data_IF_892536507033
#
_entry.id   IF_892536507033
#
_cell.length_a   1.000
_cell.length_b   1.000
_cell.length_c   1.000
_cell.angle_alpha   90.00
_cell.angle_beta   90.00
_cell.angle_gamma   90.00
#
_symmetry.space_group_name_H-M   'P 1'
#
loop_
_entity.id
_entity.type
_entity.pdbx_description
1 polymer ?
#
# COMPACT_ATOMS: atom_id res chain seq x y z
N UNK A 1 -23.25 15.39 37.52
CA UNK A 1 -23.67 16.21 36.59
C UNK A 1 -25.12 16.94 37.31
N UNK A 2 -25.87 16.10 37.36
CA UNK A 2 -26.95 17.07 38.44
C UNK A 2 -26.83 18.07 39.72
N UNK A 3 -25.42 17.70 39.97
CA UNK A 3 -25.13 18.43 40.99
C UNK A 3 -24.62 19.73 40.74
N UNK A 4 -24.04 19.30 39.64
CA UNK A 4 -22.74 20.23 38.83
C UNK A 4 -24.57 21.77 38.05
N UNK A 5 -25.46 20.99 37.80
CA UNK A 5 -26.51 21.73 37.31
C UNK A 5 -27.37 22.74 38.23
N UNK A 6 -27.20 22.30 39.74
CA UNK A 6 -28.09 23.10 40.50
C UNK A 6 -27.20 24.02 41.00
N UNK A 7 -25.74 24.04 40.56
CA UNK A 7 -24.83 24.70 41.15
C UNK A 7 -24.39 26.39 39.92
N UNK A 8 -24.34 25.57 38.94
CA UNK A 8 -23.98 26.84 38.10
C UNK A 8 -25.33 27.93 38.00
N UNK A 9 -24.65 28.80 37.36
CA UNK A 9 -25.23 29.99 36.49
C UNK A 9 -25.32 29.95 35.34
N UNK A 10 -26.47 30.19 34.38
CA UNK A 10 -25.96 30.71 32.73
C UNK A 10 -25.69 32.16 32.35
N UNK A 11 -24.52 31.61 31.27
CA UNK A 11 -24.16 30.59 30.85
C UNK A 11 -22.77 30.18 31.06
N UNK A 12 -22.93 28.38 32.07
CA UNK A 12 -22.30 27.92 32.24
C UNK A 12 -21.76 26.76 31.55
N UNK A 13 -20.46 26.63 31.09
CA UNK A 13 -20.40 24.79 30.05
C UNK A 13 -20.10 23.76 31.32
N UNK A 14 -21.41 23.12 31.20
CA UNK A 14 -21.68 21.92 32.20
C UNK A 14 -21.40 20.56 31.93
N UNK A 15 -20.56 20.10 30.52
CA UNK A 15 -20.38 19.30 30.03
C UNK A 15 -19.65 19.34 28.96
N UNK A 16 -17.95 18.65 28.83
CA UNK A 16 -17.52 18.91 27.46
C UNK A 16 -18.10 17.45 26.48
N UNK A 17 -18.08 17.40 25.14
CA UNK A 17 -18.17 15.95 24.73
C UNK A 17 -17.04 14.79 24.68
N UNK A 18 -16.74 13.89 25.13
CA UNK A 18 -16.15 12.83 25.62
C UNK A 18 -14.88 12.87 24.09
N UNK A 19 -13.95 13.26 24.76
CA UNK A 19 -12.40 12.69 23.79
C UNK A 19 -12.39 11.97 23.26
N UNK A 20 -11.81 11.32 21.91
CA UNK A 20 -11.85 10.76 20.89
C UNK A 20 -11.16 9.32 22.04
N UNK A 21 -10.59 9.23 22.15
CA UNK A 21 -9.54 8.62 23.06
C UNK A 21 -10.53 7.81 24.63
N UNK A 22 -11.68 8.56 25.43
CA UNK A 22 -12.66 8.02 25.87
C UNK A 22 -14.01 7.77 25.03
N UNK A 23 -14.16 7.92 24.16
CA UNK A 23 -15.38 6.94 22.87
C UNK A 23 -14.49 6.12 22.87
N UNK A 24 -13.20 5.78 22.36
CA UNK A 24 -12.42 4.57 21.48
C UNK A 24 -12.60 3.13 22.72
N UNK A 25 -12.06 3.90 23.93
CA UNK A 25 -12.29 2.88 25.22
C UNK A 25 -13.62 2.75 25.81
N UNK A 26 -14.57 3.24 25.83
CA UNK A 26 -16.15 3.12 25.96
C UNK A 26 -16.53 2.07 24.70
N UNK A 27 -16.15 2.61 23.48
CA UNK A 27 -17.24 1.25 23.09
C UNK A 27 -16.21 -0.01 22.38
N UNK A 28 -14.71 -0.03 23.14
CA UNK A 28 -13.96 -0.89 22.66
C UNK A 28 -13.44 -2.01 24.03
N UNK A 29 -13.48 -1.51 25.16
CA UNK A 29 -12.91 -1.90 26.43
C UNK A 29 -14.12 -3.42 26.83
N UNK A 30 -13.19 -3.77 26.84
CA UNK A 30 -13.67 -5.64 27.11
C UNK A 30 -12.86 -6.41 27.89
N UNK A 31 -13.26 -7.75 28.48
CA UNK A 31 -11.84 -8.48 29.45
C UNK A 31 -10.71 -9.03 28.41
N UNK A 32 -10.82 -8.63 27.22
CA UNK A 32 -9.47 -9.17 26.59
C UNK A 32 -8.40 -8.26 26.41
N UNK A 33 -8.62 -6.39 26.96
CA UNK A 33 -7.44 -5.70 27.01
C UNK A 33 -6.49 -5.94 28.12
N UNK A 34 -5.34 -6.52 28.18
CA UNK A 34 -4.39 -6.47 29.33
C UNK A 34 -3.49 -5.26 29.39
N UNK A 35 -3.53 -3.79 28.91
CA UNK A 35 -2.72 -2.95 28.87
C UNK A 35 -3.37 -1.99 27.86
N UNK A 36 -3.50 -0.59 28.84
CA UNK A 36 -3.55 0.68 27.90
C UNK A 36 -1.55 1.41 27.86
N UNK A 37 -1.18 1.44 27.27
CA UNK A 37 -0.46 2.32 27.10
C UNK A 37 -0.99 4.23 26.48
N UNK A 38 0.18 4.88 27.46
CA UNK A 38 0.17 6.19 26.49
C UNK A 38 0.88 7.27 27.31
N UNK A 39 1.80 7.79 26.02
CA UNK A 39 2.25 8.45 26.17
C UNK A 39 2.67 10.11 26.22
N UNK A 40 1.23 10.09 26.79
CA UNK A 40 1.31 12.23 27.16
C UNK A 40 0.40 11.83 28.36
N UNK A 41 0.87 12.76 29.52
CA UNK A 41 0.63 12.41 30.72
C UNK A 41 -0.73 13.11 31.04
N UNK A 42 -1.20 13.79 30.71
CA UNK A 42 -2.85 14.59 30.62
C UNK A 42 -3.78 13.47 30.40
N UNK A 43 -3.31 13.05 28.77
CA UNK A 43 -4.39 12.29 28.32
C UNK A 43 -4.21 10.80 28.99
N UNK A 44 -3.07 10.35 29.60
CA UNK A 44 -3.36 9.41 30.53
C UNK A 44 -3.94 9.66 32.17
N UNK A 45 -4.04 11.16 32.30
CA UNK A 45 -4.61 11.20 33.71
C UNK A 45 -6.12 10.56 33.50
N UNK A 46 -6.46 11.62 32.14
CA UNK A 46 -7.91 11.63 31.53
C UNK A 46 -8.36 10.27 31.78
N UNK A 47 -7.91 9.58 30.96
CA UNK A 47 -7.92 8.09 30.32
C UNK A 47 -8.22 7.00 31.78
N UNK A 48 -7.57 7.44 32.75
CA UNK A 48 -7.47 6.49 33.85
C UNK A 48 -8.45 6.85 34.40
N UNK A 49 -9.00 8.22 34.91
CA UNK A 49 -9.96 8.63 35.90
C UNK A 49 -11.20 8.45 35.14
N UNK A 50 -11.15 8.36 33.75
CA UNK A 50 -12.61 7.88 33.00
C UNK A 50 -12.84 6.02 33.27
N UNK A 51 -11.78 5.46 33.44
CA UNK A 51 -11.82 4.02 33.65
C UNK A 51 -12.15 3.79 34.83
N UNK A 52 -11.48 4.74 35.95
CA UNK A 52 -12.07 4.65 37.10
C UNK A 52 -13.19 4.78 37.65
N UNK A 53 -13.76 5.48 36.79
CA UNK A 53 -15.64 6.13 36.96
C UNK A 53 -16.29 4.46 36.58
N UNK A 54 -15.90 3.88 35.17
CA UNK A 54 -16.99 2.67 34.70
C UNK A 54 -16.15 1.33 35.52
N UNK A 55 -15.02 1.17 35.38
CA UNK A 55 -14.45 -0.46 35.82
C UNK A 55 -12.87 0.18 36.90
N UNK A 56 -13.66 0.08 38.30
CA UNK A 56 -12.29 0.48 39.24
C UNK A 56 -11.17 -0.88 39.20
N UNK A 57 -11.82 -2.00 38.91
CA UNK A 57 -10.79 -3.01 38.68
C UNK A 57 -9.69 -2.97 37.42
N UNK A 58 -9.89 -2.21 36.37
CA UNK A 58 -9.50 -2.31 35.27
C UNK A 58 -8.08 -0.92 35.16
N UNK A 59 -8.33 -0.18 36.16
CA UNK A 59 -7.65 1.32 36.39
C UNK A 59 -5.96 0.51 36.30
N UNK A 60 -5.73 -0.28 36.60
CA UNK A 60 -4.25 -1.23 37.20
C UNK A 60 -3.31 -1.49 35.26
N UNK A 61 -4.49 -1.27 34.26
CA UNK A 61 -4.11 -1.62 33.10
C UNK A 61 -3.54 -0.30 32.30
N UNK A 62 -3.74 0.79 33.02
CA UNK A 62 -3.89 1.56 32.33
C UNK A 62 -2.12 2.34 32.86
N UNK A 63 -1.02 2.79 32.00
CA UNK A 63 0.01 2.64 31.93
C UNK A 63 0.71 4.11 31.40
N UNK A 64 1.77 4.67 31.55
CA UNK A 64 1.67 6.09 31.70
C UNK A 64 3.51 5.50 30.08
N UNK A 65 3.46 5.81 29.72
CA UNK A 65 4.90 5.17 28.82
C UNK A 65 6.17 6.39 29.23
N UNK A 66 7.37 5.87 29.31
CA UNK A 66 8.19 6.82 29.29
C UNK A 66 9.55 6.48 28.70
N UNK A 67 9.28 5.47 27.85
CA UNK A 67 10.53 5.03 27.10
C UNK A 67 11.00 5.97 25.82
N UNK A 68 12.43 5.87 25.88
CA UNK A 68 13.14 7.12 25.05
C UNK A 68 13.18 6.37 23.30
N UNK A 69 12.17 5.24 23.21
CA UNK A 69 11.43 4.76 21.77
C UNK A 69 10.35 5.49 21.26
N UNK A 70 9.85 6.06 20.23
CA UNK A 70 8.40 6.50 20.52
C UNK A 70 7.51 5.31 20.66
N UNK A 71 6.34 5.37 21.36
CA UNK A 71 5.31 3.90 21.62
C UNK A 71 5.09 3.62 20.62
N UNK A 72 5.07 3.78 19.48
CA UNK A 72 4.24 3.27 18.14
C UNK A 72 5.34 2.06 17.82
N UNK A 73 6.69 2.69 18.05
CA UNK A 73 7.83 1.78 16.84
C UNK A 73 8.69 0.45 18.58
N UNK A 74 8.22 1.08 20.07
CA UNK A 74 8.01 -0.12 20.77
C UNK A 74 6.89 -1.12 20.93
N UNK A 75 6.16 -0.76 20.46
CA UNK A 75 5.07 -2.27 19.99
C UNK A 75 4.63 -2.61 18.79
N UNK A 76 5.68 -2.47 18.05
CA UNK A 76 5.76 -2.45 16.62
C UNK A 76 4.80 -2.00 15.55
N UNK A 77 3.58 -1.15 16.17
CA UNK A 77 2.83 -0.47 15.38
C UNK A 77 3.02 -0.05 14.06
N UNK A 78 4.07 0.99 14.07
CA UNK A 78 4.49 1.72 13.10
C UNK A 78 5.00 0.93 11.64
N UNK A 79 5.43 -0.45 12.17
CA UNK A 79 5.62 -1.55 11.20
C UNK A 79 4.75 -2.15 10.54
N UNK A 80 3.35 -2.34 11.58
CA UNK A 80 2.27 -3.22 11.58
C UNK A 80 1.76 -2.07 10.45
N UNK A 81 1.52 -0.60 10.14
CA UNK A 81 0.81 0.28 9.31
C UNK A 81 1.27 0.36 8.42
N UNK A 82 2.85 0.09 8.19
CA UNK A 82 3.98 0.16 6.91
C UNK A 82 2.90 -0.87 6.06
N UNK A 83 2.51 -2.16 6.89
CA UNK A 83 2.57 -3.52 6.09
C UNK A 83 1.11 -3.21 5.90
N UNK A 84 -0.25 -2.66 6.46
CA UNK A 84 -1.07 -2.15 6.10
C UNK A 84 -1.78 -2.23 4.46
N UNK A 85 -0.65 -0.84 4.14
CA UNK A 85 -0.22 -0.88 2.20
C UNK A 85 0.06 -1.42 1.59
N UNK A 86 0.90 -2.34 1.90
CA UNK A 86 1.48 -3.94 0.79
C UNK A 86 0.95 -4.14 0.53
N UNK A 87 0.58 -4.69 -0.69
CA UNK A 87 0.55 -5.54 -1.92
C UNK A 87 0.31 -6.69 -1.11
N UNK A 88 2.03 -7.00 -0.60
CA UNK A 88 2.12 -8.71 -0.31
C UNK A 88 1.58 -8.38 1.27
N UNK A 89 1.40 -9.56 1.76
CA UNK A 89 1.12 -10.07 2.98
C UNK A 89 1.60 -11.27 3.49
N UNK A 90 2.54 -11.80 3.96
CA UNK A 90 3.51 -12.74 4.50
C UNK A 90 2.67 -13.87 5.36
N UNK A 91 2.28 -14.99 4.74
CA UNK A 91 1.78 -15.78 6.18
C UNK A 91 3.00 -16.89 6.75
N UNK A 92 2.30 -17.43 7.76
CA UNK A 92 3.46 -18.41 8.58
C UNK A 92 3.76 -19.13 6.87
N UNK A 93 5.16 -20.02 7.64
CA UNK A 93 6.04 -21.05 6.62
C UNK A 93 6.02 -20.62 5.17
N UNK A 94 6.25 -19.54 5.12
CA UNK A 94 6.22 -19.26 3.30
C UNK A 94 5.48 -18.65 2.30
N UNK A 95 4.21 -19.16 2.60
CA UNK A 95 3.04 -18.40 2.12
C UNK A 95 2.75 -17.12 2.31
N UNK A 96 2.17 -16.59 1.01
CA UNK A 96 1.81 -15.69 1.62
C UNK A 96 0.39 -14.70 0.58
N UNK A 97 -0.48 -13.80 0.21
CA UNK A 97 -1.39 -13.05 0.07
C UNK A 97 -1.10 -12.09 -0.67
N UNK A 98 -1.76 -12.14 -2.08
CA UNK A 98 -1.77 -10.47 -2.91
C UNK A 98 -2.99 -10.22 -2.64
N UNK A 99 -2.88 -8.80 -2.48
CA UNK A 99 -4.51 -8.11 -2.28
C UNK A 99 -4.27 -6.89 -3.26
N UNK A 100 -4.99 -6.89 -4.20
CA UNK A 100 -5.52 -5.67 -4.67
C UNK A 100 -6.33 -5.18 -5.05
N UNK A 101 -6.54 -4.01 -4.89
CA UNK A 101 -7.73 -2.93 -5.36
C UNK A 101 -7.88 -2.68 -6.68
N UNK A 102 -8.94 -3.20 -7.13
CA UNK A 102 -9.53 -2.91 -9.01
C UNK A 102 -10.26 -1.50 -8.56
N UNK A 103 -10.83 -0.95 -10.03
CA UNK A 103 -11.96 -0.12 -10.16
C UNK A 103 -13.03 -0.31 -8.90
N UNK A 104 -13.73 -1.89 -9.64
CA UNK A 104 -14.65 -2.89 -9.34
C UNK A 104 -14.89 -3.70 -7.77
N UNK A 105 -13.88 -3.54 -7.79
CA UNK A 105 -13.58 -4.53 -6.77
C UNK A 105 -12.15 -4.99 -5.91
N UNK A 106 -11.81 -5.66 -4.92
CA UNK A 106 -10.78 -6.43 -4.25
C UNK A 106 -10.59 -7.57 -4.93
N UNK A 107 -9.17 -8.13 -5.27
CA UNK A 107 -9.03 -9.27 -5.66
C UNK A 107 -7.78 -9.56 -4.21
N UNK A 108 -8.35 -10.88 -4.11
CA UNK A 108 -6.86 -11.40 -2.82
C UNK A 108 -6.16 -13.29 -3.30
N UNK A 109 -5.22 -13.02 -3.72
CA UNK A 109 -4.73 -14.13 -4.28
C UNK A 109 -3.82 -15.02 -2.95
N UNK A 110 -4.04 -16.38 -3.38
CA UNK A 110 -3.31 -17.16 -2.20
C UNK A 110 -2.44 -18.16 -2.79
N UNK A 111 -0.73 -17.34 -2.03
CA UNK A 111 0.25 -18.42 -2.41
C UNK A 111 0.70 -19.16 -1.39
N UNK A 112 1.02 -20.43 -2.03
CA UNK A 112 1.49 -21.39 -1.13
C UNK A 112 3.41 -20.99 -1.09
N UNK A 113 3.64 -20.14 -1.64
CA UNK A 113 5.35 -20.21 -1.41
C UNK A 113 5.97 -21.23 -1.85
N UNK A 114 7.28 -21.30 -1.72
CA UNK A 114 8.21 -22.74 -2.25
C UNK A 114 8.05 -24.55 -1.32
N UNK A 115 6.56 -24.64 -1.41
CA UNK A 115 5.70 -25.69 -0.78
C UNK A 115 5.71 -26.74 -2.06
N UNK A 116 6.71 -27.84 -2.53
CA UNK A 116 6.44 -28.57 -3.07
C UNK A 116 6.59 -29.75 -2.51
N UNK A 117 5.66 -30.29 -1.94
CA UNK A 117 5.96 -31.84 -1.09
C UNK A 117 5.00 -33.04 -1.92
N UNK A 118 5.51 -34.27 -2.17
CA UNK A 118 4.79 -35.28 -2.56
C UNK A 118 3.34 -35.24 -2.84
N UNK A 119 2.41 -35.72 -3.72
CA UNK A 119 1.16 -35.50 -4.12
C UNK A 119 0.11 -36.14 -3.04
N UNK A 120 1.01 -37.31 -1.98
CA UNK A 120 -0.64 -37.55 -1.31
C UNK A 120 -0.31 -36.59 -0.01
N UNK A 121 0.10 -35.03 -0.11
CA UNK A 121 0.11 -34.54 0.90
C UNK A 121 -0.44 -33.26 0.58
N UNK A 122 -0.39 -33.11 -0.73
CA UNK A 122 -0.81 -31.77 -1.93
C UNK A 122 -1.95 -30.91 -1.20
N UNK A 123 -3.13 -32.01 -0.94
CA UNK A 123 -4.59 -31.29 -0.50
C UNK A 123 -4.43 -30.95 0.91
N UNK A 124 -3.46 -31.34 1.67
CA UNK A 124 -3.47 -31.63 3.35
C UNK A 124 -2.71 -29.75 3.51
N UNK A 125 -1.26 -29.97 2.56
CA UNK A 125 -1.08 -28.92 2.19
C UNK A 125 -1.47 -27.88 1.88
N UNK A 126 -2.70 -27.53 0.46
CA UNK A 126 -3.43 -26.69 0.59
C UNK A 126 -4.75 -25.98 1.64
N UNK A 127 -5.01 -27.31 2.40
CA UNK A 127 -6.17 -26.78 3.14
C UNK A 127 -5.22 -26.08 4.28
N UNK A 128 -4.21 -26.58 4.97
CA UNK A 128 -3.82 -25.80 6.03
C UNK A 128 -3.45 -24.09 5.70
N UNK A 129 -2.24 -24.27 4.35
CA UNK A 129 -2.27 -22.75 3.48
C UNK A 129 -3.54 -21.98 3.83
N UNK A 130 -4.87 -22.45 3.16
CA UNK A 130 -6.30 -22.00 2.50
C UNK A 130 -7.06 -21.55 4.27
N UNK A 131 -6.90 -22.37 5.46
CA UNK A 131 -7.11 -22.22 6.55
C UNK A 131 -6.51 -20.73 7.19
N UNK A 132 -5.14 -20.86 7.09
CA UNK A 132 -4.45 -19.90 7.46
C UNK A 132 -4.42 -18.78 6.42
N UNK A 133 -5.28 -18.72 5.06
CA UNK A 133 -5.16 -17.62 4.73
C UNK A 133 -6.00 -16.92 5.00
N UNK A 134 -7.21 -17.74 5.46
CA UNK A 134 -8.62 -16.91 5.90
C UNK A 134 -8.66 -16.52 7.08
N UNK A 135 -8.24 -16.77 7.52
CA UNK A 135 -7.67 -15.86 9.11
C UNK A 135 -7.06 -14.93 9.31
N UNK A 136 -5.88 -14.64 8.13
CA UNK A 136 -5.44 -13.18 7.99
C UNK A 136 -6.59 -12.19 6.88
N UNK A 137 -6.84 -12.95 5.90
CA UNK A 137 -8.31 -12.70 4.89
C UNK A 137 -8.95 -11.82 6.14
N UNK A 138 -9.86 -12.49 6.90
CA UNK A 138 -10.24 -11.73 7.85
C UNK A 138 -10.30 -11.07 8.48
N UNK A 139 -9.24 -10.81 8.73
CA UNK A 139 -8.07 -9.70 9.65
C UNK A 139 -7.99 -8.67 8.95
N UNK A 140 -7.63 -8.78 7.51
CA UNK A 140 -7.13 -7.96 6.53
C UNK A 140 -8.16 -7.05 6.37
N UNK A 141 -9.20 -7.62 5.68
CA UNK A 141 -10.42 -7.11 5.75
C UNK A 141 -11.32 -6.18 6.45
N UNK A 142 -10.70 -6.38 7.70
CA UNK A 142 -11.15 -5.52 8.80
C UNK A 142 -10.23 -4.17 9.02
N UNK A 143 -8.88 -4.51 8.73
CA UNK A 143 -7.89 -3.81 9.28
C UNK A 143 -7.77 -2.45 8.18
N UNK A 144 -8.15 -2.89 7.02
CA UNK A 144 -7.79 -1.92 5.71
C UNK A 144 -9.25 -1.59 5.17
N UNK A 145 -10.49 -1.68 6.11
CA UNK A 145 -11.97 -1.76 5.82
C UNK A 145 -12.34 -2.22 4.14
N UNK A 146 -11.90 -3.03 3.88
CA UNK A 146 -11.90 -3.13 2.61
C UNK A 146 -13.50 -3.41 2.20
N UNK A 147 -13.85 -2.65 1.90
CA UNK A 147 -15.72 -2.78 1.15
C UNK A 147 -16.07 -2.85 -0.30
N UNK A 148 -17.22 -3.42 -0.74
CA UNK A 148 -17.62 -3.45 -1.73
C UNK A 148 -17.64 -5.09 -2.12
N UNK A 149 -16.97 -5.39 -3.01
CA UNK A 149 -16.94 -6.90 -4.02
C UNK A 149 -15.66 -7.28 -3.43
N UNK A 150 -15.05 -8.55 -2.78
CA UNK A 150 -14.05 -9.26 -2.71
C UNK A 150 -14.02 -10.35 -3.40
N UNK A 151 -13.09 -10.72 -4.26
CA UNK A 151 -13.07 -12.16 -4.43
C UNK A 151 -11.50 -12.79 -4.21
N UNK A 152 -11.53 -14.09 -3.47
CA UNK A 152 -10.28 -14.64 -3.03
C UNK A 152 -9.92 -15.92 -3.92
N UNK A 153 -9.14 -16.12 -4.46
CA UNK A 153 -8.88 -16.94 -5.37
C UNK A 153 -7.69 -17.37 -4.11
N UNK A 154 -8.32 -19.15 -3.49
CA UNK A 154 -7.68 -19.82 -2.79
C UNK A 154 -7.25 -20.82 -3.82
N UNK A 155 -6.04 -21.61 -3.00
CA UNK A 155 -5.17 -22.74 -3.37
C UNK A 155 -6.57 -24.11 -4.00
N UNK A 156 -6.18 -24.01 -4.90
CA UNK A 156 -7.09 -25.27 -5.05
C UNK A 156 -7.29 -26.44 -4.36
N UNK A 157 -8.39 -26.91 -3.86
CA UNK A 157 -9.06 -28.02 -3.30
C UNK A 157 -9.74 -29.13 -3.84
N UNK A 158 -9.52 -30.03 -4.66
CA UNK A 158 -10.56 -31.18 -4.83
C UNK A 158 -11.23 -31.94 -4.03
N UNK A 159 -11.08 -31.80 -2.44
CA UNK A 159 -12.33 -32.47 -1.87
C UNK A 159 -13.42 -31.56 -1.93
N UNK A 160 -14.66 -32.01 -1.79
CA UNK A 160 -15.94 -31.15 -1.62
C UNK A 160 -15.81 -31.20 0.13
N UNK A 161 -15.45 -31.86 0.95
CA UNK A 161 -15.52 -31.76 2.07
C UNK A 161 -14.66 -30.70 2.76
N UNK A 162 -13.27 -30.65 2.16
CA UNK A 162 -12.32 -29.74 2.37
C UNK A 162 -12.85 -28.31 2.36
N UNK A 163 -13.35 -28.21 0.96
CA UNK A 163 -14.17 -26.75 0.31
C UNK A 163 -15.21 -26.59 1.50
N UNK A 164 -16.21 -27.09 1.52
CA UNK A 164 -17.29 -27.05 3.03
C UNK A 164 -16.70 -26.48 4.14
N UNK A 165 -15.79 -26.93 4.42
CA UNK A 165 -14.99 -26.72 5.60
C UNK A 165 -14.10 -25.05 5.86
N UNK A 166 -13.59 -25.29 4.27
CA UNK A 166 -12.99 -23.61 4.14
C UNK A 166 -13.75 -22.62 4.01
N UNK A 167 -14.90 -23.04 3.56
CA UNK A 167 -16.08 -22.16 3.81
C UNK A 167 -16.75 -21.66 5.26
N UNK A 168 -16.94 -22.63 5.86
CA UNK A 168 -17.50 -22.51 7.34
C UNK A 168 -16.89 -22.20 8.16
N UNK A 169 -15.21 -22.21 8.15
CA UNK A 169 -14.30 -21.48 8.80
C UNK A 169 -14.54 -20.06 8.70
N UNK A 170 -14.52 -19.58 6.88
CA UNK A 170 -14.19 -17.89 6.43
C UNK A 170 -15.95 -17.38 7.38
N UNK A 171 -16.81 -18.09 7.17
CA UNK A 171 -18.12 -17.53 7.90
C UNK A 171 -17.71 -17.50 9.40
N UNK A 172 -17.36 -18.49 9.84
CA UNK A 172 -16.99 -18.28 11.08
C UNK A 172 -16.38 -17.10 11.74
N UNK A 173 -15.12 -17.12 10.66
CA UNK A 173 -14.11 -15.92 11.05
C UNK A 173 -14.95 -14.45 10.83
N UNK A 174 -15.27 -14.43 10.11
CA UNK A 174 -16.24 -13.23 9.45
C UNK A 174 -17.26 -13.21 10.51
N UNK A 175 -18.05 -13.62 11.55
CA UNK A 175 -18.78 -13.25 12.92
C UNK A 175 -18.25 -12.46 13.70
N UNK A 176 -17.25 -11.89 13.88
CA UNK A 176 -16.51 -10.94 14.97
C UNK A 176 -16.22 -9.71 13.82
N UNK A 177 -16.83 -9.47 12.61
CA UNK A 177 -16.74 -8.69 11.84
C UNK A 177 -18.60 -7.41 12.36
N UNK A 178 -18.05 -6.31 12.68
CA UNK A 178 -19.00 -5.12 12.75
C UNK A 178 -19.94 -4.66 11.54
N UNK A 179 -19.25 -4.77 10.30
CA UNK A 179 -19.82 -4.71 8.83
C UNK A 179 -21.08 -5.79 8.43
N UNK A 180 -21.92 -5.19 7.99
CA UNK A 180 -22.91 -6.53 7.27
C UNK A 180 -21.98 -7.24 6.01
N UNK A 181 -22.01 -8.33 5.99
CA UNK A 181 -21.14 -9.06 5.09
C UNK A 181 -21.97 -10.07 4.86
N UNK A 182 -21.78 -11.03 3.63
CA UNK A 182 -22.29 -12.27 2.97
C UNK A 182 -21.08 -13.02 2.65
N UNK A 183 -20.42 -14.16 2.89
CA UNK A 183 -19.69 -14.90 2.34
C UNK A 183 -20.88 -16.04 1.45
N UNK A 184 -20.31 -15.84 0.30
CA UNK A 184 -20.47 -17.25 -0.70
C UNK A 184 -19.85 -18.58 -0.84
N UNK A 185 -20.59 -19.87 -0.66
CA UNK A 185 -19.52 -20.80 -0.65
C UNK A 185 -18.94 -20.73 -2.25
N UNK A 186 -17.75 -21.32 -2.13
CA UNK A 186 -16.77 -21.68 -3.27
C UNK A 186 -17.37 -22.07 -4.05
N UNK A 187 -16.69 -21.22 -5.55
CA UNK A 187 -17.13 -21.12 -6.84
C UNK A 187 -16.38 -23.04 -7.21
N UNK A 188 -17.03 -23.75 -8.59
CA UNK A 188 -16.48 -24.59 -9.06
C UNK A 188 -14.92 -24.56 -9.73
N UNK A 189 -14.66 -23.12 -9.56
CA UNK A 189 -13.28 -23.20 -9.94
C UNK A 189 -12.15 -22.19 -8.41
N UNK A 190 -12.40 -22.60 -7.82
CA UNK A 190 -12.02 -22.52 -6.21
C UNK A 190 -12.18 -21.37 -5.57
N UNK A 191 -13.11 -20.24 -6.51
CA UNK A 191 -13.21 -18.73 -5.96
C UNK A 191 -13.78 -18.63 -4.88
N UNK A 192 -14.05 -18.12 -4.38
CA UNK A 192 -15.03 -17.47 -2.79
C UNK A 192 -14.73 -15.95 -2.91
N UNK A 193 -16.23 -15.71 -3.18
CA UNK A 193 -16.58 -14.27 -3.03
C UNK A 193 -17.36 -13.47 -1.54
N UNK A 194 -17.19 -12.48 -1.47
CA UNK A 194 -17.48 -11.96 -0.10
C UNK A 194 -17.92 -10.83 -0.75
N UNK A 195 -18.91 -10.05 -0.07
CA UNK A 195 -19.60 -8.91 -0.13
C UNK A 195 -19.37 -8.38 1.39
N UNK A 196 -19.00 -6.78 1.31
CA UNK A 196 -19.00 -6.32 2.36
C UNK A 196 -19.08 -5.12 2.26
N UNK A 197 -20.09 -4.51 3.41
CA UNK A 197 -20.91 -2.81 3.58
C UNK A 197 -19.33 -2.14 3.66
N UNK A 198 -19.10 -0.76 3.06
CA UNK A 198 -17.84 0.43 3.23
C UNK A 198 -18.74 0.73 4.42
N UNK A 199 -17.99 0.99 5.69
CA UNK A 199 -17.45 1.72 6.90
C UNK A 199 -17.45 3.14 6.87
N UNK A 200 -16.17 3.17 5.91
CA UNK A 200 -15.32 4.54 5.54
C UNK A 200 -15.30 4.76 4.41
N UNK A 201 -14.80 5.72 3.80
CA UNK A 201 -14.72 6.08 3.01
C UNK A 201 -12.77 5.14 2.68
N UNK A 202 -12.77 5.02 1.60
CA UNK A 202 -11.48 4.27 1.06
C UNK A 202 -10.23 5.52 1.69
N UNK A 203 -9.53 4.90 2.76
CA UNK A 203 -8.34 5.54 2.61
C UNK A 203 -7.46 5.23 1.97
N UNK A 204 -7.11 5.59 0.80
CA UNK A 204 -5.78 5.34 -0.29
C UNK A 204 -4.62 6.97 -0.06
N UNK A 205 -4.49 5.97 0.67
CA UNK A 205 -3.26 7.04 1.27
C UNK A 205 -2.38 6.18 0.70
N UNK A 206 -1.70 6.72 -0.59
CA UNK A 206 -0.34 6.46 -1.69
C UNK A 206 0.96 6.77 -0.62
N UNK A 207 0.77 5.60 -0.07
CA UNK A 207 2.20 5.62 0.91
C UNK A 207 3.57 6.00 -0.09
N UNK A 208 3.01 5.90 -1.27
CA UNK A 208 4.53 5.92 -2.26
C UNK A 208 4.41 7.09 -3.49
N UNK A 209 5.62 7.78 -3.15
CA UNK A 209 5.50 8.30 -4.43
C UNK A 209 5.13 7.90 -5.71
N UNK A 210 4.79 8.20 -6.68
CA UNK A 210 4.72 7.78 -8.23
C UNK A 210 6.57 7.94 -8.76
N UNK A 211 6.59 6.96 -8.78
CA UNK A 211 8.21 6.83 -9.45
C UNK A 211 8.31 7.56 -10.89
N UNK A 212 9.47 8.69 -10.38
CA UNK A 212 9.46 9.55 -11.58
C UNK A 212 9.97 8.76 -12.66
N UNK A 213 10.58 7.61 -12.69
CA UNK A 213 11.05 6.87 -14.30
C UNK A 213 9.51 6.05 -14.89
N UNK A 214 8.95 5.69 -14.28
CA UNK A 214 7.82 4.55 -14.80
C UNK A 214 6.63 5.67 -14.67
N UNK A 215 6.09 6.45 -13.97
CA UNK A 215 4.98 7.12 -13.81
C UNK A 215 3.82 6.48 -12.86
N UNK A 216 4.66 5.05 -12.69
CA UNK A 216 3.44 4.62 -11.76
C UNK A 216 2.65 3.18 -12.61
N UNK A 217 3.47 2.73 -13.73
CA UNK A 217 3.24 1.99 -14.55
C UNK A 217 4.02 0.46 -14.56
N UNK A 218 5.19 0.93 -13.15
CA UNK A 218 5.50 -0.55 -12.89
C UNK A 218 6.70 -0.74 -14.36
N UNK A 219 6.78 -0.48 -15.57
CA UNK A 219 7.32 -1.30 -16.53
C UNK A 219 8.04 0.54 -17.20
N UNK A 220 9.09 0.40 -17.35
CA UNK A 220 9.90 1.25 -18.70
C UNK A 220 10.20 0.57 -20.15
N UNK A 221 9.45 1.52 -20.98
CA UNK A 221 10.33 1.47 -22.34
C UNK A 221 11.89 0.41 -22.50
N UNK A 222 12.13 -0.34 -23.47
CA UNK A 222 12.96 -1.19 -23.60
C UNK A 222 13.99 -0.19 -23.98
N UNK A 223 15.37 -0.14 -23.01
CA UNK A 223 16.20 1.23 -23.37
C UNK A 223 17.63 0.45 -24.49
N UNK A 224 17.27 -0.87 -25.01
CA UNK A 224 17.71 -1.70 -25.80
C UNK A 224 18.04 -0.44 -27.09
N UNK A 225 17.00 0.21 -27.33
CA UNK A 225 17.30 0.77 -29.02
C UNK A 225 17.02 2.59 -28.48
N UNK A 226 17.35 2.72 -27.46
CA UNK A 226 17.44 4.43 -27.11
C UNK A 226 18.80 5.00 -28.00
N UNK A 227 19.32 4.49 -28.04
CA UNK A 227 20.53 5.52 -29.14
C UNK A 227 19.77 5.71 -30.43
N UNK A 228 19.27 4.60 -30.70
CA UNK A 228 18.88 4.73 -32.19
C UNK A 228 17.56 5.22 -32.42
N UNK A 229 16.79 5.07 -31.37
CA UNK A 229 15.71 6.48 -31.47
C UNK A 229 16.22 7.84 -31.30
N UNK A 230 17.19 7.79 -30.62
CA UNK A 230 17.85 9.13 -30.57
C UNK A 230 18.60 9.38 -31.51
N UNK A 231 19.20 8.96 -32.22
CA UNK A 231 19.97 8.78 -33.95
C UNK A 231 19.33 9.55 -35.10
N UNK A 232 18.21 8.79 -34.68
CA UNK A 232 16.95 8.33 -36.32
C UNK A 232 16.48 9.73 -35.86
N UNK A 233 15.60 10.57 -34.13
CA UNK A 233 15.63 11.74 -34.40
C UNK A 233 16.46 12.96 -34.89
N UNK A 234 17.75 13.17 -34.45
CA UNK A 234 19.02 13.69 -34.86
C UNK A 234 19.00 13.81 -36.39
N UNK A 235 18.88 12.41 -37.14
CA UNK A 235 18.90 12.63 -38.42
C UNK A 235 17.62 13.35 -39.11
N UNK A 236 16.11 13.40 -38.51
CA UNK A 236 15.19 13.84 -38.76
C UNK A 236 15.37 15.72 -38.72
N UNK A 237 15.97 15.87 -37.46
CA UNK A 237 15.62 17.28 -37.39
C UNK A 237 17.29 17.66 -38.08
N UNK A 238 17.78 17.20 -38.58
CA UNK A 238 19.28 17.83 -39.26
C UNK A 238 19.21 17.68 -41.06
N UNK A 239 18.40 16.54 -41.47
CA UNK A 239 18.14 16.22 -42.51
C UNK A 239 16.86 17.39 -43.20
N UNK A 240 15.48 16.62 -42.72
CA UNK A 240 14.61 17.20 -42.96
C UNK A 240 14.54 18.41 -42.87
N UNK A 241 14.63 19.23 -41.34
CA UNK A 241 14.45 20.44 -40.86
C UNK A 241 15.36 21.67 -40.91
N UNK A 242 16.65 20.89 -41.31
CA UNK A 242 17.73 21.78 -41.52
C UNK A 242 18.89 22.07 -40.27
N UNK A 243 17.95 21.85 -39.18
CA UNK A 243 18.69 22.16 -37.84
C UNK A 243 20.47 22.03 -37.67
N UNK A 244 20.87 22.90 -37.51
CA UNK A 244 22.70 22.71 -37.36
C UNK A 244 23.06 22.89 -35.62
N UNK A 245 22.33 23.12 -35.18
CA UNK A 245 22.40 23.22 -33.56
C UNK A 245 21.28 22.43 -33.22
N UNK A 246 21.51 21.53 -31.79
CA UNK A 246 20.30 20.50 -31.52
C UNK A 246 20.87 20.46 -29.91
N UNK A 247 20.25 21.05 -28.60
CA UNK A 247 20.43 21.18 -27.63
C UNK A 247 19.10 19.72 -26.56
N UNK A 248 20.24 19.02 -26.53
CA UNK A 248 19.82 17.38 -26.01
C UNK A 248 19.26 17.25 -24.82
N UNK A 249 18.69 17.27 -23.61
CA UNK A 249 17.92 16.88 -21.86
C UNK A 249 17.74 15.89 -22.37
N UNK A 250 18.50 15.17 -21.39
CA UNK A 250 18.29 13.85 -21.20
C UNK A 250 18.66 13.39 -20.27
N UNK A 251 18.17 12.55 -18.85
CA UNK A 251 18.42 11.65 -17.68
C UNK A 251 20.20 11.63 -17.64
N UNK A 252 20.59 11.95 -16.33
CA UNK A 252 22.00 12.03 -16.05
C UNK A 252 22.82 10.82 -16.30
N UNK A 253 21.78 9.75 -16.46
CA UNK A 253 22.71 8.32 -17.17
C UNK A 253 22.86 8.40 -18.46
N UNK A 254 21.89 8.74 -19.42
CA UNK A 254 21.95 8.64 -20.74
C UNK A 254 22.88 9.60 -21.42
N UNK A 255 22.83 10.93 -20.26
CA UNK A 255 24.08 12.17 -20.75
C UNK A 255 25.67 11.38 -20.26
N UNK A 256 25.77 10.61 -19.31
CA UNK A 256 26.82 9.90 -19.37
C UNK A 256 27.21 8.96 -20.22
N UNK A 257 26.14 8.23 -20.60
CA UNK A 257 26.18 7.06 -21.73
C UNK A 257 26.86 7.92 -22.88
N UNK A 258 25.94 8.80 -23.58
CA UNK A 258 26.56 9.85 -24.83
C UNK A 258 27.69 10.06 -24.81
N UNK A 259 28.14 10.36 -23.91
CA UNK A 259 29.47 11.44 -23.63
C UNK A 259 30.69 10.35 -23.07
N UNK A 260 30.41 8.93 -23.18
CA UNK A 260 31.71 8.57 -22.40
C UNK A 260 32.37 7.66 -23.95
N UNK A 261 33.89 8.18 -23.36
CA UNK A 261 34.95 7.34 -24.09
C UNK A 261 35.32 8.92 -25.06
N UNK A 262 36.26 8.81 -25.57
CA UNK A 262 37.47 9.17 -26.64
C UNK A 262 36.41 9.47 -28.31
N UNK A 263 36.03 8.76 -28.49
CA UNK A 263 34.96 8.43 -29.65
C UNK A 263 33.55 8.24 -29.29
N UNK A 264 33.28 9.17 -27.79
CA UNK A 264 31.75 9.23 -27.60
C UNK A 264 30.61 9.15 -28.94
N UNK A 265 29.12 8.33 -28.92
CA UNK A 265 27.89 8.88 -28.83
C UNK A 265 27.72 10.26 -29.85
N UNK A 266 27.93 11.18 -28.87
CA UNK A 266 27.81 12.48 -29.00
C UNK A 266 28.83 12.77 -30.19
N UNK A 267 30.00 12.01 -30.34
CA UNK A 267 31.14 13.40 -31.37
C UNK A 267 31.07 12.19 -32.52
N UNK A 268 30.66 11.04 -32.73
CA UNK A 268 30.20 10.19 -33.84
C UNK A 268 28.75 10.82 -34.94
N UNK A 269 27.93 11.23 -33.86
CA UNK A 269 26.59 12.12 -34.29
C UNK A 269 26.92 13.40 -34.60
N UNK A 270 27.76 14.39 -34.45
CA UNK A 270 27.81 15.25 -35.01
C UNK A 270 29.20 15.54 -35.67
N UNK A 271 29.93 14.57 -35.84
CA UNK A 271 30.28 14.36 -37.53
C UNK A 271 29.84 13.83 -38.47
N UNK A 272 28.61 12.66 -38.26
CA UNK A 272 28.25 12.07 -38.97
C UNK A 272 27.15 13.23 -39.94
N UNK A 273 26.01 14.12 -38.72
CA UNK A 273 25.54 15.01 -39.29
C UNK A 273 25.85 16.27 -39.18
N UNK A 274 26.86 16.42 -39.05
CA UNK A 274 27.24 18.19 -39.23
C UNK A 274 26.72 18.64 -38.69
N UNK A 275 25.90 18.61 -37.24
CA UNK A 275 25.14 19.21 -36.05
C UNK A 275 26.28 19.51 -34.65
N UNK A 276 26.09 20.81 -34.69
CA UNK A 276 26.40 20.69 -32.91
C UNK A 276 25.40 20.16 -32.16
N UNK A 277 25.79 19.08 -31.53
CA UNK A 277 25.26 18.52 -30.62
C UNK A 277 25.52 18.60 -29.02
N UNK A 278 24.57 19.82 -27.95
CA UNK A 278 24.76 19.87 -26.63
C UNK A 278 23.92 19.01 -25.99
N UNK A 279 24.88 18.11 -25.31
CA UNK A 279 23.85 17.50 -23.98
C UNK A 279 23.98 17.81 -22.64
N UNK A 280 23.31 18.07 -22.25
CA UNK A 280 22.04 18.70 -20.72
C UNK A 280 22.24 17.40 -20.24
N UNK A 281 22.21 17.08 -18.93
CA UNK A 281 21.42 16.01 -17.75
C UNK A 281 20.47 16.76 -17.13
N UNK A 282 19.44 16.36 -16.94
CA UNK A 282 18.25 16.67 -16.16
C UNK A 282 17.74 15.95 -15.12
N UNK A 283 17.64 15.88 -13.99
CA UNK A 283 17.47 15.05 -12.49
C UNK A 283 16.08 14.40 -12.93
N UNK A 284 15.28 15.66 -13.41
CA UNK A 284 13.88 15.16 -12.91
C UNK A 284 13.49 14.25 -14.41
N UNK A 285 14.01 14.05 -15.21
CA UNK A 285 13.72 13.26 -16.60
C UNK A 285 13.89 11.38 -16.56
N UNK A 286 12.78 11.20 -16.75
CA UNK A 286 12.81 9.52 -16.91
C UNK A 286 13.78 8.64 -17.74
N UNK A 287 14.34 7.26 -17.48
CA UNK A 287 15.66 7.51 -18.12
C UNK A 287 15.16 7.07 -20.06
N UNK A 288 14.51 7.38 -20.04
CA UNK A 288 13.64 7.14 -21.93
C UNK A 288 13.49 8.42 -21.98
N UNK A 289 13.50 9.35 -21.49
CA UNK A 289 12.41 10.72 -21.72
C UNK A 289 13.51 11.45 -22.09
N UNK A 290 13.08 12.28 -23.64
CA UNK A 290 14.54 12.98 -24.10
C UNK A 290 13.62 14.00 -24.81
N UNK A 291 14.29 15.10 -24.70
CA UNK A 291 13.70 16.60 -25.24
C UNK A 291 14.98 17.10 -26.29
N UNK A 292 14.35 17.48 -27.36
CA UNK A 292 15.24 18.37 -28.38
C UNK A 292 15.39 19.93 -28.52
N UNK A 293 15.80 20.72 -28.12
CA UNK A 293 15.70 22.22 -28.03
C UNK A 293 16.66 22.99 -29.30
N UNK A 294 16.01 23.91 -29.88
CA UNK A 294 17.18 25.20 -30.33
C UNK A 294 17.77 25.93 -29.30
N UNK A 295 18.73 26.54 -29.87
CA UNK A 295 19.50 27.47 -29.16
C UNK A 295 19.12 28.78 -27.97
N UNK A 296 17.52 29.07 -28.44
CA UNK A 296 16.48 29.88 -27.53
C UNK A 296 15.63 28.52 -26.48
N UNK A 297 15.93 27.74 -26.61
CA UNK A 297 15.13 26.63 -25.62
C UNK A 297 13.57 26.45 -26.29
N UNK A 298 13.45 26.21 -27.46
CA UNK A 298 12.34 26.06 -28.10
C UNK A 298 12.51 24.83 -28.58
N UNK A 299 11.31 23.80 -27.77
CA UNK A 299 10.86 22.46 -28.26
C UNK A 299 11.00 21.99 -29.92
N UNK A 300 11.76 21.59 -30.55
CA UNK A 300 12.18 21.16 -32.12
C UNK A 300 10.98 19.82 -32.28
N UNK A 301 10.20 19.22 -31.18
CA UNK A 301 9.95 18.40 -31.89
C UNK A 301 7.89 18.55 -31.41
N UNK A 302 7.42 19.35 -30.75
CA UNK A 302 5.99 19.73 -30.00
C UNK A 302 5.72 21.35 -31.07
N UNK A 303 6.00 21.04 -32.29
CA UNK A 303 6.03 22.48 -33.07
C UNK A 303 5.02 21.86 -34.60
#
# INVERSE_FOLDING_TARGET
TVAAIRRSTAPDQLMNEMNRANTIIRDSLNGSFSQIAVDDEAMYNEIRDYIKQIDPEKVKIVKLYKGNVPIFDNFDISKQIKSLFAKYVSLKRGAYLIIEHTEAMNVIDVNSGNRTKAEDNQEQTAMDVNLAAAKEIARQLRLRDLGGIVIIDFIDLHKAQNKQALYDEMVKLMETDKAKHTVLPLTKFGLMQITRQRVRPVAVESVSDVCPTCNGSGKIEPTVLLDKKIENQISFLTQDRGHKYIKLVVSPYVASFLKQGLWSLRRRWQWKYKVRLHVVADQSLGIVEVHYHDRKDNDLINK
#
